data_IF_740161573929
#
_entry.id   IF_740161573929
#
_cell.length_a   1.000
_cell.length_b   1.000
_cell.length_c   1.000
_cell.angle_alpha   90.00
_cell.angle_beta   90.00
_cell.angle_gamma   90.00
#
_symmetry.space_group_name_H-M   'P 1'
#
loop_
_entity.id
_entity.type
_entity.pdbx_description
1 polymer ?
#
# COMPACT_ATOMS: atom_id res chain seq x y z
N UNK A 1 6.56 -52.12 -8.21
CA UNK A 1 7.46 -53.73 -8.61
C UNK A 1 8.46 -53.72 -9.30
N UNK A 2 9.47 -54.43 -8.53
CA UNK A 2 10.78 -54.38 -9.65
C UNK A 2 11.08 -54.93 -10.76
N UNK A 3 10.81 -54.52 -11.64
CA UNK A 3 11.10 -55.37 -13.19
C UNK A 3 12.82 -55.46 -13.32
N UNK A 4 13.41 -56.56 -13.94
CA UNK A 4 14.60 -56.72 -14.47
C UNK A 4 14.41 -56.87 -15.95
N UNK A 5 15.07 -56.34 -16.50
CA UNK A 5 15.09 -56.31 -18.18
C UNK A 5 16.37 -56.79 -18.93
N UNK A 6 16.46 -57.64 -20.12
CA UNK A 6 17.46 -58.52 -20.58
C UNK A 6 17.99 -57.40 -21.62
N UNK A 7 19.72 -57.46 -21.82
CA UNK A 7 20.47 -56.57 -22.40
C UNK A 7 19.96 -56.59 -23.91
N UNK A 8 19.84 -55.27 -24.20
CA UNK A 8 19.82 -54.78 -25.52
C UNK A 8 18.02 -54.56 -25.80
N UNK A 9 17.72 -53.85 -24.96
CA UNK A 9 15.88 -53.12 -25.45
C UNK A 9 16.67 -52.31 -26.17
N UNK A 10 15.76 -51.99 -27.40
CA UNK A 10 15.89 -50.77 -28.47
C UNK A 10 14.61 -50.42 -28.30
N UNK A 11 13.65 -50.91 -27.71
CA UNK A 11 12.07 -50.16 -27.76
C UNK A 11 11.03 -50.42 -26.79
N UNK A 12 10.77 -49.13 -26.07
CA UNK A 12 10.00 -49.49 -24.60
C UNK A 12 9.02 -48.31 -25.12
N UNK A 13 8.14 -48.29 -26.23
CA UNK A 13 7.51 -47.70 -26.66
C UNK A 13 5.80 -48.54 -25.27
N UNK A 14 5.39 -47.36 -25.17
CA UNK A 14 3.92 -47.32 -24.48
C UNK A 14 4.16 -48.71 -23.08
N UNK A 15 5.25 -48.75 -22.85
CA UNK A 15 5.66 -50.16 -21.74
C UNK A 15 4.87 -50.15 -20.58
N UNK A 16 4.64 -48.56 -20.08
CA UNK A 16 3.28 -48.42 -18.61
C UNK A 16 2.40 -47.93 -19.33
N UNK A 17 1.98 -47.64 -20.38
CA UNK A 17 0.69 -47.23 -20.98
C UNK A 17 0.08 -47.59 -20.43
N UNK A 18 -1.23 -46.79 -19.32
CA UNK A 18 -2.53 -46.80 -18.95
C UNK A 18 -2.35 -47.62 -17.94
N UNK A 19 -1.72 -47.98 -17.38
CA UNK A 19 -1.23 -48.64 -15.82
C UNK A 19 -1.75 -47.56 -14.44
N UNK A 20 -2.70 -47.07 -14.63
CA UNK A 20 -3.82 -46.32 -13.92
C UNK A 20 -3.91 -46.58 -12.47
N UNK A 21 -3.83 -47.64 -11.73
CA UNK A 21 -3.88 -47.92 -10.38
C UNK A 21 -2.26 -48.23 -9.96
N UNK A 22 -1.16 -48.16 -11.06
CA UNK A 22 0.03 -48.30 -10.45
C UNK A 22 0.37 -46.94 -9.61
N UNK A 23 0.91 -47.12 -8.29
CA UNK A 23 1.23 -45.98 -7.38
C UNK A 23 2.99 -45.76 -7.16
N UNK A 24 3.89 -47.15 -7.38
CA UNK A 24 5.13 -46.52 -7.41
C UNK A 24 5.53 -47.66 -8.42
N UNK A 25 6.83 -47.09 -8.60
CA UNK A 25 7.57 -47.91 -9.98
C UNK A 25 8.85 -47.11 -9.58
N UNK A 26 9.74 -48.92 -9.60
CA UNK A 26 11.21 -48.31 -9.38
C UNK A 26 12.04 -49.12 -11.40
N UNK A 27 12.53 -47.81 -11.32
CA UNK A 27 13.40 -48.17 -12.52
C UNK A 27 14.67 -48.31 -12.45
N UNK A 28 15.32 -48.21 -11.25
CA UNK A 28 16.47 -48.33 -10.92
C UNK A 28 17.54 -49.17 -11.81
N UNK A 29 16.93 -50.14 -12.30
CA UNK A 29 17.89 -51.47 -12.56
C UNK A 29 17.59 -51.26 -14.50
N UNK A 30 16.90 -50.09 -15.11
CA UNK A 30 16.49 -50.42 -16.20
C UNK A 30 18.28 -49.52 -17.09
N UNK A 31 18.62 -50.44 -18.22
CA UNK A 31 19.26 -49.88 -18.75
C UNK A 31 18.55 -49.47 -20.28
N UNK A 32 18.89 -48.33 -20.39
CA UNK A 32 18.39 -47.71 -21.45
C UNK A 32 19.22 -46.86 -22.86
N UNK A 33 20.92 -47.48 -22.55
CA UNK A 33 21.54 -47.10 -23.56
C UNK A 33 21.23 -47.58 -25.14
N UNK A 34 20.56 -48.20 -25.32
CA UNK A 34 20.19 -48.90 -26.55
C UNK A 34 18.67 -48.33 -26.89
N UNK A 35 17.63 -47.83 -25.99
CA UNK A 35 16.48 -47.46 -26.32
C UNK A 35 16.66 -46.22 -27.11
N UNK A 36 15.51 -46.49 -28.36
CA UNK A 36 15.32 -45.65 -29.50
C UNK A 36 13.64 -45.16 -29.42
N UNK A 37 13.11 -45.71 -28.99
CA UNK A 37 11.97 -45.31 -28.76
C UNK A 37 11.58 -45.20 -27.51
N UNK A 38 10.65 -44.17 -26.77
CA UNK A 38 9.94 -44.02 -25.35
C UNK A 38 8.95 -43.10 -25.97
N UNK A 39 8.13 -43.60 -26.87
CA UNK A 39 6.62 -42.54 -26.83
C UNK A 39 5.94 -43.23 -26.21
N UNK A 40 4.78 -42.52 -25.29
CA UNK A 40 3.42 -43.09 -24.43
C UNK A 40 4.02 -43.94 -23.77
N UNK A 41 5.49 -43.79 -23.17
CA UNK A 41 6.25 -45.31 -22.35
C UNK A 41 5.59 -45.02 -20.75
N UNK A 42 4.92 -44.05 -20.33
CA UNK A 42 3.93 -43.51 -18.51
C UNK A 42 2.71 -42.73 -19.18
N UNK A 43 2.47 -43.04 -20.15
CA UNK A 43 1.34 -42.50 -20.77
C UNK A 43 0.04 -42.97 -19.95
N UNK A 44 -0.98 -42.01 -19.27
CA UNK A 44 -2.11 -42.26 -18.50
C UNK A 44 -1.86 -42.79 -17.19
N UNK A 45 -0.51 -43.14 -16.65
CA UNK A 45 -0.42 -43.61 -15.19
C UNK A 45 -0.46 -42.44 -14.23
N UNK A 46 -1.76 -42.67 -14.04
CA UNK A 46 -2.60 -41.37 -13.40
C UNK A 46 -2.17 -41.38 -11.51
N UNK A 47 -1.76 -42.19 -11.12
CA UNK A 47 -1.77 -42.72 -9.61
C UNK A 47 -0.27 -42.67 -9.49
N UNK A 48 0.70 -42.51 -10.27
CA UNK A 48 2.04 -41.99 -9.92
C UNK A 48 2.16 -40.27 -9.12
N UNK A 49 2.67 -40.48 -8.10
CA UNK A 49 2.86 -39.02 -7.67
C UNK A 49 4.58 -38.51 -7.59
N UNK A 50 5.15 -39.93 -7.69
CA UNK A 50 6.79 -39.99 -8.03
C UNK A 50 7.35 -40.21 -8.99
N UNK A 51 8.34 -39.99 -9.74
CA UNK A 51 9.08 -41.04 -10.61
C UNK A 51 10.19 -40.26 -10.79
N UNK A 52 11.07 -41.58 -10.59
CA UNK A 52 12.34 -41.10 -11.04
C UNK A 52 12.79 -41.64 -12.20
N UNK A 53 13.64 -40.84 -13.21
CA UNK A 53 14.30 -41.21 -14.61
C UNK A 53 15.11 -40.73 -14.67
N UNK A 54 16.26 -40.50 -13.26
CA UNK A 54 17.03 -40.18 -13.42
C UNK A 54 18.54 -41.00 -14.13
N UNK A 55 18.40 -41.86 -13.77
CA UNK A 55 18.86 -43.05 -14.24
C UNK A 55 19.38 -43.56 -16.13
N UNK A 56 17.88 -42.63 -16.74
CA UNK A 56 18.00 -42.94 -18.19
C UNK A 56 19.13 -42.30 -19.17
N UNK A 57 19.52 -43.16 -19.65
CA UNK A 57 20.33 -42.96 -20.73
C UNK A 57 18.93 -42.65 -22.31
N UNK A 58 19.30 -41.38 -22.68
CA UNK A 58 18.33 -41.00 -23.92
C UNK A 58 18.99 -40.51 -25.10
N UNK A 59 20.57 -40.58 -25.00
CA UNK A 59 21.19 -40.32 -26.13
C UNK A 59 20.58 -40.85 -27.26
N UNK A 60 20.25 -41.99 -27.45
CA UNK A 60 19.69 -42.91 -29.20
C UNK A 60 18.41 -42.84 -28.53
N UNK A 61 17.47 -42.01 -27.89
CA UNK A 61 15.99 -41.93 -28.47
C UNK A 61 15.62 -41.00 -29.28
N UNK A 62 14.97 -41.41 -30.15
CA UNK A 62 14.50 -40.70 -31.28
C UNK A 62 12.79 -40.06 -30.93
N UNK A 63 11.88 -40.84 -30.35
CA UNK A 63 10.71 -40.51 -30.18
C UNK A 63 10.47 -40.19 -28.48
N UNK A 64 9.53 -39.03 -28.33
CA UNK A 64 9.32 -38.79 -26.92
C UNK A 64 8.04 -38.32 -26.95
N UNK A 65 7.13 -38.64 -27.81
CA UNK A 65 5.31 -38.21 -27.94
C UNK A 65 4.84 -38.63 -27.09
N UNK A 66 4.11 -38.28 -26.28
CA UNK A 66 3.35 -38.15 -25.05
C UNK A 66 3.94 -38.84 -24.12
N UNK A 67 5.26 -38.96 -23.83
CA UNK A 67 5.39 -39.98 -22.80
C UNK A 67 5.61 -40.12 -21.17
N UNK A 68 4.86 -38.67 -21.00
CA UNK A 68 4.28 -38.33 -19.50
C UNK A 68 3.23 -38.00 -19.61
N UNK A 69 2.42 -37.89 -20.78
CA UNK A 69 1.24 -37.44 -21.01
C UNK A 69 -0.09 -38.01 -19.64
N UNK A 70 -0.69 -37.12 -19.78
CA UNK A 70 -2.00 -37.61 -18.39
C UNK A 70 -1.70 -38.37 -17.13
N UNK A 71 -0.19 -37.90 -16.84
CA UNK A 71 0.25 -38.45 -15.42
C UNK A 71 -0.25 -37.41 -14.50
N UNK A 72 -1.55 -37.87 -14.17
CA UNK A 72 -2.38 -36.18 -13.42
C UNK A 72 -2.14 -36.24 -11.96
N UNK A 73 -1.63 -36.90 -11.85
CA UNK A 73 -1.27 -36.92 -10.18
C UNK A 73 0.65 -36.51 -10.12
N UNK A 74 1.28 -36.53 -10.81
CA UNK A 74 2.64 -36.33 -10.53
C UNK A 74 3.37 -34.94 -10.29
N UNK A 75 3.72 -34.69 -9.62
CA UNK A 75 3.92 -33.57 -8.80
C UNK A 75 4.95 -32.87 -9.49
N UNK A 76 6.09 -33.31 -9.27
CA UNK A 76 7.41 -32.87 -9.55
C UNK A 76 8.51 -33.93 -10.82
N UNK A 77 8.86 -33.41 -11.94
CA UNK A 77 9.35 -34.11 -13.04
C UNK A 77 10.76 -33.41 -13.01
N UNK A 78 12.25 -34.17 -12.85
CA UNK A 78 13.36 -33.77 -13.26
C UNK A 78 13.92 -34.64 -14.17
N UNK A 79 14.12 -34.06 -15.36
CA UNK A 79 14.31 -34.53 -16.87
C UNK A 79 16.00 -33.62 -17.23
N UNK A 80 16.53 -32.87 -16.04
CA UNK A 80 18.06 -32.49 -16.56
C UNK A 80 18.85 -33.37 -16.84
N UNK A 81 18.83 -34.93 -16.71
CA UNK A 81 19.61 -35.95 -17.35
C UNK A 81 19.71 -36.24 -18.95
N UNK A 82 17.64 -35.84 -19.12
CA UNK A 82 18.10 -36.74 -20.53
C UNK A 82 18.95 -35.82 -21.95
N UNK A 83 19.19 -36.47 -22.68
CA UNK A 83 19.51 -36.09 -23.86
C UNK A 83 18.54 -36.30 -25.28
N UNK A 84 18.27 -35.09 -25.87
CA UNK A 84 16.94 -34.95 -26.29
C UNK A 84 17.68 -34.52 -27.65
N UNK A 85 19.08 -34.65 -28.12
CA UNK A 85 19.70 -34.36 -29.42
C UNK A 85 19.30 -34.96 -30.10
N UNK A 86 18.96 -36.10 -29.96
CA UNK A 86 18.36 -36.80 -31.24
C UNK A 86 16.57 -36.75 -31.59
N UNK A 87 15.78 -36.07 -30.50
CA UNK A 87 14.15 -36.26 -30.73
C UNK A 87 14.30 -35.84 -31.83
N UNK A 88 13.16 -36.66 -32.51
CA UNK A 88 12.05 -35.90 -33.69
C UNK A 88 10.62 -35.74 -33.27
N UNK A 89 10.61 -36.52 -32.30
CA UNK A 89 8.95 -35.66 -31.86
C UNK A 89 8.92 -35.74 -30.33
N UNK A 90 8.29 -34.22 -29.93
CA UNK A 90 7.90 -34.11 -28.82
C UNK A 90 6.58 -33.99 -28.51
N UNK A 91 5.53 -34.43 -29.88
CA UNK A 91 4.29 -33.80 -29.56
C UNK A 91 3.50 -34.33 -28.09
N UNK A 92 2.80 -33.24 -27.62
CA UNK A 92 1.98 -33.43 -26.00
C UNK A 92 2.59 -34.89 -24.95
N UNK A 93 3.88 -34.46 -25.07
CA UNK A 93 4.95 -34.88 -23.80
C UNK A 93 4.51 -34.94 -22.72
N UNK A 94 4.14 -33.87 -22.11
CA UNK A 94 3.62 -33.34 -20.87
C UNK A 94 2.41 -32.99 -20.52
N UNK A 95 1.12 -33.34 -22.25
CA UNK A 95 -0.48 -32.98 -22.17
C UNK A 95 -0.79 -32.82 -20.60
N UNK A 96 -1.84 -32.54 -20.00
CA UNK A 96 -2.58 -32.95 -19.19
C UNK A 96 -2.10 -33.59 -18.00
N UNK A 97 -0.57 -33.15 -17.67
CA UNK A 97 -0.52 -33.51 -16.18
C UNK A 97 -0.76 -32.57 -15.46
N UNK A 98 -2.21 -32.34 -15.21
CA UNK A 98 -2.62 -31.36 -14.14
C UNK A 98 -2.54 -31.29 -12.50
N UNK A 99 -1.84 -32.00 -12.20
CA UNK A 99 -1.29 -31.92 -10.54
C UNK A 99 0.67 -31.12 -11.06
N UNK A 100 0.81 -31.48 -12.27
CA UNK A 100 2.45 -30.94 -12.07
C UNK A 100 2.45 -29.60 -11.99
N UNK A 101 3.45 -29.31 -11.03
CA UNK A 101 3.85 -27.83 -10.27
C UNK A 101 5.33 -27.61 -10.88
N UNK A 102 6.38 -28.70 -10.48
CA UNK A 102 8.29 -28.39 -10.96
C UNK A 102 8.28 -29.76 -12.61
N UNK A 103 8.85 -28.49 -13.49
CA UNK A 103 9.38 -29.04 -14.55
C UNK A 103 10.71 -28.97 -14.64
N UNK A 104 12.17 -29.34 -14.96
CA UNK A 104 13.45 -29.16 -15.51
C UNK A 104 13.52 -30.10 -16.76
N UNK A 105 13.61 -28.87 -18.07
CA UNK A 105 13.90 -29.19 -19.27
C UNK A 105 15.56 -28.60 -19.10
N UNK A 106 16.21 -28.47 -18.92
CA UNK A 106 17.56 -27.45 -18.65
C UNK A 106 18.65 -28.39 -19.74
N UNK A 107 18.43 -29.58 -20.18
CA UNK A 107 19.41 -30.24 -21.05
C UNK A 107 18.43 -30.56 -22.19
N UNK A 108 17.41 -29.99 -22.35
CA UNK A 108 16.85 -30.18 -23.36
C UNK A 108 17.12 -29.57 -24.88
N UNK A 109 16.96 -29.84 -25.88
CA UNK A 109 17.65 -29.26 -27.60
C UNK A 109 16.44 -29.50 -28.22
N UNK A 110 16.09 -28.15 -28.69
CA UNK A 110 14.72 -28.39 -29.60
C UNK A 110 14.61 -27.60 -31.02
N UNK A 111 16.26 -27.39 -31.08
CA UNK A 111 15.96 -26.57 -32.23
C UNK A 111 15.54 -26.88 -33.37
N UNK A 112 15.55 -28.25 -33.19
CA UNK A 112 15.39 -29.11 -35.14
C UNK A 112 14.14 -29.59 -34.76
N UNK A 113 13.23 -29.36 -33.93
CA UNK A 113 11.74 -29.58 -34.02
C UNK A 113 11.01 -28.40 -35.24
N UNK A 114 10.01 -29.27 -35.14
CA UNK A 114 9.08 -28.30 -35.94
C UNK A 114 7.76 -28.02 -34.82
N UNK A 115 6.98 -26.99 -35.48
CA UNK A 115 5.25 -26.97 -34.86
C UNK A 115 4.78 -28.07 -34.52
N UNK A 116 4.69 -28.95 -35.59
CA UNK A 116 4.07 -30.28 -35.48
C UNK A 116 4.34 -30.84 -34.79
N UNK A 117 5.61 -31.31 -34.35
CA UNK A 117 6.59 -32.25 -33.72
C UNK A 117 6.55 -32.02 -31.96
N UNK A 118 6.15 -30.85 -31.56
CA UNK A 118 6.26 -29.91 -30.53
C UNK A 118 4.69 -29.16 -30.08
N UNK A 119 3.60 -29.81 -30.95
CA UNK A 119 2.87 -28.76 -30.58
C UNK A 119 1.95 -29.70 -28.89
N UNK A 120 1.05 -29.27 -28.80
CA UNK A 120 0.22 -29.49 -27.84
C UNK A 120 1.20 -29.81 -26.34
N UNK A 121 2.35 -29.77 -26.52
CA UNK A 121 3.58 -30.06 -25.17
C UNK A 121 2.90 -29.86 -23.64
N UNK A 122 2.61 -29.15 -23.54
CA UNK A 122 1.86 -28.50 -22.59
C UNK A 122 0.61 -28.02 -21.93
N UNK A 123 -0.08 -28.72 -22.89
CA UNK A 123 -1.61 -28.64 -22.94
C UNK A 123 -2.85 -28.93 -21.31
N UNK A 124 -2.78 -28.42 -21.07
CA UNK A 124 -3.70 -28.78 -19.45
C UNK A 124 -2.52 -29.09 -18.44
N UNK A 125 -1.15 -28.48 -18.20
CA UNK A 125 -0.40 -28.76 -17.60
C UNK A 125 -0.86 -27.27 -16.42
N UNK A 126 -2.31 -27.11 -15.97
CA UNK A 126 -1.87 -25.91 -15.17
C UNK A 126 -2.10 -25.59 -13.75
N UNK A 127 -1.27 -26.33 -13.36
CA UNK A 127 -0.27 -26.55 -12.30
C UNK A 127 0.80 -26.10 -12.04
N UNK A 128 1.87 -26.15 -13.41
CA UNK A 128 3.07 -25.77 -13.63
C UNK A 128 3.25 -24.09 -13.15
N UNK A 129 4.41 -24.25 -12.02
CA UNK A 129 4.53 -22.98 -11.37
C UNK A 129 5.91 -22.74 -11.26
N UNK A 130 6.79 -24.00 -11.89
CA UNK A 130 8.20 -23.75 -11.57
C UNK A 130 8.98 -24.74 -13.41
N UNK A 131 9.38 -24.01 -13.82
CA UNK A 131 10.29 -24.62 -15.53
C UNK A 131 10.88 -23.97 -15.67
N UNK A 132 12.11 -25.09 -15.84
CA UNK A 132 13.37 -24.99 -15.93
C UNK A 132 13.90 -25.15 -17.43
N UNK A 133 14.28 -23.77 -17.92
CA UNK A 133 14.50 -24.02 -19.46
C UNK A 133 15.83 -23.72 -19.68
N UNK A 134 16.78 -24.44 -20.70
CA UNK A 134 18.05 -24.25 -20.98
C UNK A 134 17.89 -23.98 -21.91
N UNK A 135 19.94 -23.34 -22.11
CA UNK A 135 20.38 -22.88 -23.30
C UNK A 135 19.95 -23.25 -24.96
N UNK A 136 19.73 -24.92 -25.18
CA UNK A 136 19.12 -25.20 -26.03
C UNK A 136 17.69 -25.36 -26.46
N UNK A 137 16.73 -24.72 -25.62
CA UNK A 137 15.70 -24.43 -25.65
C UNK A 137 14.92 -23.41 -26.55
N UNK A 138 14.14 -23.90 -26.96
CA UNK A 138 13.31 -22.62 -28.14
C UNK A 138 11.99 -23.27 -28.44
N UNK A 139 11.14 -22.22 -27.58
CA UNK A 139 9.45 -22.80 -28.04
C UNK A 139 9.41 -22.67 -29.52
N UNK A 140 8.22 -23.61 -30.14
CA UNK A 140 8.02 -23.53 -31.48
C UNK A 140 6.86 -22.85 -31.73
N UNK A 141 6.30 -22.41 -32.96
CA UNK A 141 5.30 -21.55 -33.04
C UNK A 141 4.13 -22.55 -33.28
N UNK A 142 2.64 -22.08 -32.22
CA UNK A 142 1.99 -22.81 -31.22
C UNK A 142 2.23 -23.77 -30.36
N UNK A 143 3.07 -23.39 -29.70
CA UNK A 143 3.56 -24.52 -28.41
C UNK A 143 2.94 -23.45 -27.61
N UNK A 144 2.08 -22.99 -26.36
CA UNK A 144 2.13 -22.19 -25.42
C UNK A 144 1.95 -22.98 -24.29
N UNK A 145 2.39 -22.32 -23.32
CA UNK A 145 2.06 -22.74 -21.93
C UNK A 145 0.91 -22.46 -21.03
N UNK A 146 0.33 -22.88 -20.00
CA UNK A 146 -0.70 -22.68 -19.23
C UNK A 146 -0.62 -21.10 -18.72
N UNK A 147 -1.84 -20.46 -18.69
CA UNK A 147 -1.61 -19.66 -17.93
C UNK A 147 -1.48 -19.21 -16.94
N UNK A 148 -0.61 -18.19 -16.38
CA UNK A 148 -0.63 -17.97 -14.48
C UNK A 148 -1.69 -17.39 -14.20
N UNK A 149 -2.43 -18.02 -12.99
CA UNK A 149 -3.99 -17.42 -12.45
C UNK A 149 -3.34 -15.92 -11.95
N UNK A 150 -4.07 -15.35 -11.86
CA UNK A 150 -4.89 -14.21 -11.15
C UNK A 150 -4.99 -13.99 -10.13
N UNK A 151 -4.83 -14.08 -8.63
CA UNK A 151 -5.21 -14.75 -7.61
C UNK A 151 -4.58 -13.18 -6.57
N UNK A 152 -5.02 -13.48 -5.04
CA UNK A 152 -3.96 -12.74 -3.99
C UNK A 152 -2.75 -12.77 -3.94
N UNK A 153 -2.40 -14.00 -4.48
CA UNK A 153 -1.00 -14.57 -4.72
C UNK A 153 -0.23 -14.46 -5.53
N UNK A 154 -0.69 -14.36 -6.85
CA UNK A 154 -0.19 -14.42 -8.12
C UNK A 154 -0.64 -13.42 -9.03
N UNK A 155 0.14 -12.44 -10.27
CA UNK A 155 -0.41 -11.20 -10.75
C UNK A 155 -0.56 -12.11 -12.22
N UNK A 156 -0.64 -13.13 -12.33
CA UNK A 156 -0.81 -13.47 -14.01
C UNK A 156 0.30 -13.55 -14.63
N UNK A 157 1.71 -13.67 -14.55
CA UNK A 157 2.99 -13.76 -15.26
C UNK A 157 4.07 -14.98 -14.41
N UNK A 158 4.61 -14.89 -15.28
CA UNK A 158 6.29 -15.78 -14.96
C UNK A 158 7.55 -15.00 -14.88
N UNK A 159 8.09 -15.32 -13.71
CA UNK A 159 9.53 -14.38 -13.56
C UNK A 159 10.55 -15.44 -13.32
N UNK A 160 11.24 -14.69 -14.30
CA UNK A 160 13.03 -15.45 -14.30
C UNK A 160 13.87 -15.67 -12.73
N UNK A 161 14.56 -16.66 -12.23
CA UNK A 161 15.19 -16.82 -10.45
C UNK A 161 16.06 -15.59 -10.67
N UNK A 162 16.97 -15.87 -12.26
CA UNK A 162 18.11 -15.05 -11.58
C UNK A 162 19.21 -15.60 -10.59
N UNK A 163 19.46 -14.23 -10.36
CA UNK A 163 20.75 -14.35 -8.98
C UNK A 163 19.63 -14.60 -7.72
N UNK A 164 18.59 -14.85 -7.69
CA UNK A 164 17.09 -14.87 -6.23
C UNK A 164 16.78 -16.13 -5.94
N UNK A 165 16.15 -16.45 -5.49
CA UNK A 165 15.63 -17.86 -5.20
C UNK A 165 14.17 -18.10 -5.90
N UNK A 166 13.74 -19.21 -5.84
CA UNK A 166 12.53 -19.51 -6.37
C UNK A 166 11.42 -19.29 -5.30
N UNK A 167 11.27 -18.64 -4.13
CA UNK A 167 10.26 -17.94 -3.60
C UNK A 167 10.68 -16.29 -3.26
N UNK A 168 11.99 -15.93 -3.99
CA UNK A 168 12.61 -14.22 -3.99
C UNK A 168 13.03 -14.68 -5.52
N UNK A 169 12.51 -14.17 -6.41
CA UNK A 169 13.14 -13.94 -7.89
C UNK A 169 13.77 -12.70 -7.98
N UNK A 170 14.87 -12.52 -8.86
CA UNK A 170 15.25 -11.61 -9.07
C UNK A 170 15.80 -11.54 -10.46
N UNK A 171 14.99 -12.09 -10.98
CA UNK A 171 14.91 -11.75 -12.73
C UNK A 171 14.47 -10.38 -13.18
N UNK A 172 14.47 -10.04 -14.12
CA UNK A 172 14.17 -8.81 -15.10
C UNK A 172 13.06 -9.17 -15.66
N UNK A 173 13.02 -10.20 -16.65
CA UNK A 173 12.48 -11.57 -17.42
C UNK A 173 11.12 -11.33 -17.02
N UNK A 174 9.85 -10.79 -16.56
CA UNK A 174 8.86 -10.98 -16.45
C UNK A 174 7.79 -10.67 -17.35
N UNK A 175 6.90 -11.52 -18.14
CA UNK A 175 6.14 -12.28 -18.94
C UNK A 175 4.92 -12.95 -18.92
N UNK A 176 3.90 -12.85 -19.66
CA UNK A 176 3.14 -13.94 -19.34
C UNK A 176 3.38 -14.76 -20.08
N UNK A 177 2.31 -15.88 -20.38
CA UNK A 177 2.67 -17.27 -20.68
C UNK A 177 2.70 -17.42 -22.31
N UNK A 178 2.30 -16.54 -22.86
CA UNK A 178 1.92 -15.97 -24.35
C UNK A 178 3.48 -14.77 -24.62
N UNK A 179 4.18 -14.36 -23.51
CA UNK A 179 4.78 -13.68 -24.01
C UNK A 179 6.26 -14.39 -23.76
N UNK A 180 6.45 -15.16 -22.35
CA UNK A 180 7.43 -16.29 -22.33
C UNK A 180 7.46 -17.05 -23.87
N UNK A 181 6.41 -17.90 -24.13
CA UNK A 181 6.64 -18.58 -25.76
C UNK A 181 7.58 -18.42 -26.31
N UNK A 182 7.22 -16.60 -26.79
CA UNK A 182 7.58 -15.93 -27.93
C UNK A 182 8.74 -15.46 -27.49
N UNK A 183 8.95 -15.12 -26.34
CA UNK A 183 10.14 -14.01 -26.22
C UNK A 183 11.32 -14.72 -25.74
N UNK A 184 11.47 -16.23 -25.28
CA UNK A 184 12.27 -17.22 -24.87
C UNK A 184 13.52 -17.30 -25.99
N UNK A 185 14.63 -16.98 -25.53
CA UNK A 185 15.79 -17.41 -26.83
C UNK A 185 16.89 -18.39 -26.43
N UNK A 186 16.53 -19.52 -25.65
CA UNK A 186 17.68 -20.36 -25.23
C UNK A 186 18.35 -19.60 -24.57
N UNK A 187 20.58 -19.07 -24.95
CA UNK A 187 21.47 -19.12 -23.95
C UNK A 187 20.61 -17.38 -23.41
N UNK A 188 20.41 -16.99 -24.17
CA UNK A 188 20.00 -15.29 -23.61
C UNK A 188 19.32 -15.57 -22.46
N UNK A 189 17.91 -16.26 -21.99
CA UNK A 189 16.99 -16.41 -21.10
C UNK A 189 16.95 -17.88 -20.56
N UNK A 190 17.86 -18.68 -20.76
CA UNK A 190 18.16 -19.71 -20.20
C UNK A 190 18.17 -19.42 -18.45
N UNK A 191 16.87 -20.07 -17.71
CA UNK A 191 16.95 -20.09 -16.35
C UNK A 191 15.86 -20.96 -15.66
N UNK A 192 15.57 -20.84 -14.50
CA UNK A 192 14.04 -21.00 -13.48
C UNK A 192 13.18 -20.15 -13.83
N UNK A 193 12.35 -20.68 -14.21
CA UNK A 193 10.95 -19.62 -14.22
C UNK A 193 9.74 -19.97 -13.57
N UNK A 194 9.45 -18.78 -12.53
CA UNK A 194 8.35 -19.14 -11.30
C UNK A 194 6.78 -18.69 -11.63
N UNK A 195 5.88 -18.48 -11.22
CA UNK A 195 4.74 -17.99 -10.99
C UNK A 195 5.60 -16.66 -9.98
N UNK A 196 5.06 -15.46 -10.46
CA UNK A 196 5.12 -13.87 -10.01
C UNK A 196 4.17 -13.62 -9.15
N UNK A 197 4.66 -13.68 -7.86
CA UNK A 197 3.76 -13.21 -6.76
C UNK A 197 3.60 -11.77 -6.74
N UNK A 198 2.42 -11.55 -6.14
CA UNK A 198 2.17 -10.07 -5.86
C UNK A 198 2.62 -9.44 -4.69
N UNK A 199 3.04 -8.13 -4.92
CA UNK A 199 3.94 -7.35 -3.84
C UNK A 199 3.37 -5.86 -4.38
N UNK A 200 3.48 -5.67 -2.56
CA UNK A 200 2.07 -4.27 -2.32
C UNK A 200 3.22 -3.42 -1.37
N UNK A 201 3.18 -2.49 -1.54
CA UNK A 201 3.55 -1.38 -0.65
C UNK A 201 2.31 -1.26 0.20
N UNK A 202 2.68 -1.16 1.75
CA UNK A 202 1.46 -0.31 2.51
C UNK A 202 1.85 0.68 3.24
N UNK A 203 0.60 1.89 3.43
CA UNK A 203 1.12 3.07 3.69
C UNK A 203 0.36 3.25 4.92
N UNK A 204 0.45 3.60 6.42
CA UNK A 204 0.22 3.79 7.40
C UNK A 204 0.29 5.54 8.10
N UNK A 205 -0.54 6.06 8.30
CA UNK A 205 -0.49 7.85 8.82
C UNK A 205 -1.22 7.51 10.16
N UNK A 206 -0.44 8.09 11.00
CA UNK A 206 -0.75 7.86 12.42
C UNK A 206 -0.40 9.75 12.87
N UNK A 207 -0.71 9.91 14.15
CA UNK A 207 0.12 11.22 15.08
C UNK A 207 1.53 11.00 15.47
N UNK A 208 1.85 11.60 16.38
CA UNK A 208 2.75 11.70 17.44
C UNK A 208 2.72 10.76 18.57
N UNK A 209 1.46 10.60 18.81
CA UNK A 209 0.68 9.65 20.13
C UNK A 209 0.54 8.20 19.74
N UNK A 210 0.63 7.96 18.32
CA UNK A 210 0.56 6.48 17.99
C UNK A 210 -0.90 6.26 17.37
N UNK A 211 -2.08 7.14 17.65
CA UNK A 211 -3.15 6.94 17.22
C UNK A 211 -3.29 6.92 15.49
N UNK A 212 -4.32 5.86 14.99
CA UNK A 212 -4.41 6.08 13.64
C UNK A 212 -4.78 6.94 13.22
N UNK A 213 -4.45 7.47 12.23
CA UNK A 213 -5.28 9.12 11.53
C UNK A 213 -5.97 8.83 10.53
N UNK A 214 -5.72 7.53 9.15
CA UNK A 214 -7.01 6.94 8.39
C UNK A 214 -6.47 5.81 8.57
N UNK A 215 -7.22 4.93 7.10
CA UNK A 215 -7.34 3.49 7.33
C UNK A 215 -5.74 3.33 6.16
N UNK A 216 -5.26 2.51 6.33
CA UNK A 216 -4.15 2.07 5.46
C UNK A 216 -4.08 2.13 4.01
N UNK A 217 -3.23 2.49 3.01
CA UNK A 217 -3.10 2.65 1.09
C UNK A 217 -2.48 2.04 1.53
N UNK A 218 -2.96 0.60 0.47
CA UNK A 218 -1.96 -0.55 -0.41
C UNK A 218 -2.10 -0.49 -2.08
N UNK A 219 -0.78 -0.46 -2.05
CA UNK A 219 -0.67 0.20 -3.22
C UNK A 219 0.04 -1.67 -4.14
N UNK A 220 -0.48 -1.95 -4.89
CA UNK A 220 0.62 -3.32 -6.02
C UNK A 220 1.63 -2.51 -6.75
N UNK A 221 2.86 -3.16 -6.37
CA UNK A 221 4.38 -2.96 -6.99
C UNK A 221 5.00 -3.98 -7.90
N UNK A 222 4.15 -4.16 -8.94
CA UNK A 222 4.77 -5.31 -9.72
C UNK A 222 6.21 -5.25 -10.74
N UNK A 223 6.49 -4.94 -9.44
CA UNK A 223 8.36 -4.59 -10.28
C UNK A 223 8.68 -3.24 -10.96
N UNK A 224 7.63 -2.33 -10.78
CA UNK A 224 7.94 -0.85 -10.70
C UNK A 224 8.31 -0.22 -9.26
N UNK A 225 9.24 1.10 -9.54
CA UNK A 225 9.60 2.01 -8.81
C UNK A 225 8.61 2.66 -7.90
N UNK A 226 8.19 2.39 -6.83
CA UNK A 226 7.31 3.33 -5.97
C UNK A 226 8.25 4.47 -5.35
N UNK A 227 7.80 5.36 -5.19
CA UNK A 227 8.29 6.79 -4.90
C UNK A 227 7.45 7.11 -3.54
N UNK A 228 7.25 7.11 -2.14
CA UNK A 228 6.92 7.49 -1.39
C UNK A 228 6.56 9.27 -0.92
N UNK A 229 5.32 10.04 -1.45
CA UNK A 229 4.80 11.09 -1.66
C UNK A 229 3.75 11.51 -0.43
N UNK A 230 4.33 11.93 0.97
CA UNK A 230 3.26 11.49 2.17
C UNK A 230 2.91 13.20 1.60
N UNK A 231 1.76 13.26 1.79
CA UNK A 231 1.10 14.86 1.83
C UNK A 231 1.76 15.93 2.98
N UNK A 232 2.17 16.88 3.23
CA UNK A 232 2.00 17.96 3.56
C UNK A 232 1.31 17.91 4.80
N UNK A 233 -0.13 17.87 4.37
CA UNK A 233 -0.95 18.48 5.93
C UNK A 233 -2.08 17.10 5.83
N UNK A 234 -3.20 16.53 6.94
CA UNK A 234 -3.60 15.53 6.61
C UNK A 234 -4.85 16.46 7.38
N UNK A 235 -6.34 16.26 7.05
CA UNK A 235 -6.98 16.67 7.70
C UNK A 235 -8.34 15.96 8.66
N UNK A 236 -8.21 15.65 9.65
CA UNK A 236 -9.18 14.13 10.19
C UNK A 236 -10.18 15.17 11.03
N UNK A 237 -11.39 14.91 11.07
CA UNK A 237 -12.22 14.85 11.98
C UNK A 237 -12.30 16.22 12.64
N UNK A 238 -12.18 17.06 11.44
CA UNK A 238 -11.89 19.00 11.65
C UNK A 238 -10.33 19.25 12.06
N UNK A 239 -9.42 18.20 12.46
CA UNK A 239 -8.44 18.77 12.94
C UNK A 239 -7.22 18.48 11.82
N UNK A 240 -6.15 19.70 11.63
CA UNK A 240 -5.47 19.54 10.75
C UNK A 240 -4.13 18.72 11.36
N UNK A 241 -3.45 18.08 10.73
CA UNK A 241 -1.92 17.29 11.04
C UNK A 241 -0.84 17.66 9.86
N UNK A 242 0.30 18.16 10.38
CA UNK A 242 1.24 18.14 9.53
C UNK A 242 2.11 17.01 9.45
N UNK A 243 2.60 16.63 8.73
CA UNK A 243 3.93 15.60 7.97
C UNK A 243 5.06 16.13 8.78
N UNK A 244 5.68 15.15 10.06
CA UNK A 244 6.98 15.55 10.53
C UNK A 244 7.72 14.70 9.75
N UNK A 245 7.52 13.29 9.62
CA UNK A 245 8.36 12.07 8.92
C UNK A 245 7.81 10.76 8.93
N UNK A 246 8.74 9.90 8.96
CA UNK A 246 8.07 8.62 9.12
C UNK A 246 9.35 7.49 10.13
N UNK A 247 8.78 6.27 10.02
CA UNK A 247 8.97 4.76 10.78
C UNK A 247 8.96 3.83 9.98
N UNK A 248 10.12 2.93 10.40
CA UNK A 248 10.27 1.84 10.00
C UNK A 248 9.33 0.84 10.84
N UNK A 249 8.45 1.08 11.86
CA UNK A 249 7.85 0.45 12.74
C UNK A 249 6.77 1.13 13.02
N UNK A 250 5.46 0.75 13.24
CA UNK A 250 4.37 1.40 14.21
C UNK A 250 5.04 2.14 15.33
N UNK A 251 4.57 3.81 15.30
CA UNK A 251 5.20 4.42 15.97
C UNK A 251 4.31 4.71 17.64
N UNK A 252 4.91 4.58 18.54
CA UNK A 252 4.50 4.78 19.80
C UNK A 252 5.21 6.39 20.01
N UNK A 253 4.64 6.97 21.56
CA UNK A 253 5.05 8.45 22.01
C UNK A 253 6.41 8.35 22.79
N UNK A 254 6.91 8.93 21.72
CA UNK A 254 8.49 9.44 21.84
C UNK A 254 9.11 8.95 21.04
N UNK A 255 8.72 8.18 19.68
CA UNK A 255 9.18 7.16 18.89
C UNK A 255 10.54 8.37 17.97
N UNK A 256 11.52 7.97 17.37
CA UNK A 256 12.17 8.73 17.01
C UNK A 256 11.72 8.52 15.29
N UNK A 257 11.69 10.05 15.05
CA UNK A 257 11.06 9.95 13.25
C UNK A 257 12.06 10.03 12.33
N UNK A 258 11.97 9.77 11.19
CA UNK A 258 12.98 10.36 10.06
C UNK A 258 12.41 11.81 9.34
N UNK A 259 12.89 12.86 8.96
CA UNK A 259 12.17 13.78 8.82
C UNK A 259 12.04 13.80 7.04
N UNK A 260 12.74 13.09 6.65
CA UNK A 260 12.80 13.42 4.72
C UNK A 260 11.94 12.16 4.53
N UNK A 261 10.82 12.31 3.29
CA UNK A 261 10.40 10.88 3.09
C UNK A 261 10.92 9.73 3.14
N UNK A 262 10.36 8.49 2.92
CA UNK A 262 10.90 7.34 3.11
C UNK A 262 11.68 7.01 1.88
N UNK A 263 12.82 5.74 1.52
CA UNK A 263 13.39 5.98 0.39
C UNK A 263 12.33 4.81 -0.84
N UNK A 264 12.33 5.11 -1.84
CA UNK A 264 12.04 4.31 -3.18
C UNK A 264 11.99 2.72 -2.90
N UNK A 265 11.28 2.53 -3.35
CA UNK A 265 11.72 0.87 -3.74
C UNK A 265 10.80 0.05 -4.78
N UNK A 266 11.59 -1.41 -5.16
CA UNK A 266 10.60 -1.64 -6.13
C UNK A 266 10.23 -2.97 -6.03
N UNK A 267 10.19 -3.46 -4.22
CA UNK A 267 9.87 -4.72 -3.71
C UNK A 267 8.72 -4.01 -2.21
N UNK A 268 8.27 -5.18 -2.05
CA UNK A 268 7.35 -5.28 -1.26
C UNK A 268 7.90 -4.26 0.29
N UNK A 269 7.12 -3.81 1.07
CA UNK A 269 7.04 -2.53 1.81
C UNK A 269 6.30 -1.65 2.49
N UNK A 270 6.71 -1.78 3.95
CA UNK A 270 5.74 -0.67 4.81
C UNK A 270 6.39 0.47 5.18
N UNK A 271 5.54 1.45 4.82
CA UNK A 271 5.70 2.74 5.42
C UNK A 271 4.86 3.66 6.59
N UNK A 272 4.99 3.76 7.79
CA UNK A 272 4.72 4.75 8.59
C UNK A 272 4.56 5.49 8.58
N UNK A 273 4.14 6.55 8.48
CA UNK A 273 3.87 8.12 8.15
C UNK A 273 3.62 8.74 9.50
N UNK A 274 4.32 9.51 9.67
CA UNK A 274 3.88 10.27 11.56
C UNK A 274 3.68 11.65 11.20
N UNK A 275 2.46 11.94 11.86
CA UNK A 275 2.30 13.67 11.80
C UNK A 275 2.10 14.08 13.23
N UNK A 276 2.30 15.69 13.07
CA UNK A 276 1.79 16.04 14.66
C UNK A 276 0.27 17.16 14.47
N UNK A 277 0.00 16.99 15.72
CA UNK A 277 -1.60 17.66 15.31
C UNK A 277 -0.82 19.41 15.36
N UNK A 278 -1.83 19.80 14.31
CA UNK A 278 -1.68 21.75 14.00
C UNK A 278 -2.75 22.51 14.93
N UNK A 279 -3.12 21.89 15.79
CA UNK A 279 -4.15 22.59 16.79
C UNK A 279 -3.44 22.61 18.04
N UNK A 280 -2.16 23.97 18.35
CA UNK A 280 -2.38 23.97 19.91
C UNK A 280 -3.58 25.34 20.55
N UNK A 281 -4.14 24.51 21.43
CA UNK A 281 -4.93 24.92 22.49
C UNK A 281 -4.32 26.27 22.47
N UNK A 282 -4.67 28.18 22.48
CA UNK A 282 -4.15 28.89 22.58
C UNK A 282 -5.39 29.29 23.72
N UNK A 283 -4.84 28.67 25.44
CA UNK A 283 -5.36 29.16 26.78
C UNK A 283 -4.97 30.84 26.62
N UNK A 284 -5.74 31.86 25.99
CA UNK A 284 -5.57 33.55 26.70
C UNK A 284 -6.29 33.99 26.85
N UNK A 285 -6.12 33.88 28.40
CA UNK A 285 -6.86 34.97 29.53
C UNK A 285 -6.56 36.27 29.19
N UNK A 286 -7.27 36.94 28.72
CA UNK A 286 -7.41 38.32 28.96
C UNK A 286 -8.16 38.68 30.00
N UNK A 287 -7.19 39.42 31.50
CA UNK A 287 -7.62 39.80 32.91
C UNK A 287 -8.06 41.25 32.37
N UNK A 288 -9.62 41.63 31.54
CA UNK A 288 -9.83 42.87 31.17
C UNK A 288 -10.17 43.23 32.94
N UNK A 289 -9.78 44.15 33.12
CA UNK A 289 -10.12 45.38 34.29
C UNK A 289 -10.81 46.22 32.96
N UNK A 290 -11.57 45.93 32.64
CA UNK A 290 -12.96 46.75 32.02
C UNK A 290 -13.43 48.39 33.05
N UNK A 291 -12.52 49.34 32.67
CA UNK A 291 -13.59 50.40 33.26
C UNK A 291 -14.70 51.16 32.86
N UNK A 292 -15.78 50.91 34.00
CA UNK A 292 -16.97 51.62 32.94
C UNK A 292 -16.94 52.99 34.13
N UNK A 293 -16.90 54.21 33.41
CA UNK A 293 -17.52 55.22 33.51
C UNK A 293 -16.56 56.21 33.84
N UNK A 294 -16.54 57.28 34.35
CA UNK A 294 -16.76 59.09 33.46
C UNK A 294 -15.24 59.56 33.95
N UNK A 295 -13.94 58.67 33.91
CA UNK A 295 -13.33 59.82 33.92
C UNK A 295 -13.12 60.61 32.90
N UNK A 296 -13.74 60.46 31.81
CA UNK A 296 -14.23 61.43 30.77
C UNK A 296 -15.09 61.91 30.51
N UNK A 297 -16.16 61.66 31.43
CA UNK A 297 -17.94 61.74 31.46
C UNK A 297 -18.34 61.25 29.57
N UNK A 298 -17.70 59.99 29.21
CA UNK A 298 -17.58 59.59 28.04
C UNK A 298 -19.05 58.21 28.05
N UNK A 299 -19.86 58.26 27.37
CA UNK A 299 -20.21 56.93 27.23
C UNK A 299 -19.98 55.38 26.71
N UNK A 300 -18.73 55.94 25.85
CA UNK A 300 -18.13 55.11 25.04
C UNK A 300 -17.42 54.71 25.91
N UNK A 301 -16.91 53.06 25.63
CA UNK A 301 -16.43 52.39 26.74
C UNK A 301 -15.53 52.18 25.58
N UNK A 302 -13.81 51.65 25.62
CA UNK A 302 -12.90 51.54 25.09
C UNK A 302 -12.19 50.33 26.07
N UNK A 303 -11.81 49.57 25.55
CA UNK A 303 -10.38 48.46 26.57
C UNK A 303 -9.05 48.79 25.82
N UNK A 304 -8.12 48.48 26.85
CA UNK A 304 -6.55 48.02 25.79
C UNK A 304 -6.98 47.15 24.86
N UNK A 305 -5.70 47.62 23.68
CA UNK A 305 -5.92 46.32 22.92
C UNK A 305 -4.85 45.21 23.29
N UNK A 306 -5.00 43.73 22.72
CA UNK A 306 -4.31 42.89 22.70
C UNK A 306 -3.69 42.36 21.57
N UNK A 307 -2.73 42.03 21.33
CA UNK A 307 -2.57 41.56 20.13
C UNK A 307 -1.79 40.05 19.59
N UNK A 308 -2.47 39.84 19.07
CA UNK A 308 -2.73 37.97 18.76
C UNK A 308 -1.94 37.80 17.73
N UNK A 309 -0.88 36.95 17.45
CA UNK A 309 0.25 36.89 16.64
C UNK A 309 -0.02 35.41 16.33
N UNK A 310 -0.21 34.97 14.84
CA UNK A 310 0.37 34.09 14.55
C UNK A 310 1.70 33.88 13.75
N UNK A 311 2.16 32.76 14.80
CA UNK A 311 3.68 33.10 14.40
C UNK A 311 4.08 31.15 13.58
N UNK A 312 2.92 30.99 12.90
CA UNK A 312 3.21 29.77 12.25
C UNK A 312 3.66 30.75 10.34
N UNK A 313 4.85 30.03 9.69
CA UNK A 313 4.91 30.37 8.62
C UNK A 313 4.25 30.08 7.75
N UNK A 314 3.27 28.51 7.32
CA UNK A 314 2.74 27.85 6.98
C UNK A 314 0.94 27.51 6.89
N UNK A 315 0.81 27.74 8.24
CA UNK A 315 -0.62 27.45 8.58
C UNK A 315 -1.56 28.94 8.84
N UNK A 316 -2.77 29.56 8.50
CA UNK A 316 -3.57 30.51 8.79
C UNK A 316 -4.03 29.66 10.20
N UNK A 317 -4.40 31.16 10.92
CA UNK A 317 -5.21 30.11 12.51
C UNK A 317 -6.81 31.08 12.47
N UNK A 318 -8.12 29.84 12.50
CA UNK A 318 -9.06 29.94 12.67
C UNK A 318 -9.03 30.71 14.59
N UNK A 319 -9.83 31.83 14.55
CA UNK A 319 -10.18 32.05 15.94
C UNK A 319 -11.94 31.51 16.18
N UNK A 320 -11.98 31.12 17.24
CA UNK A 320 -13.28 30.92 17.96
C UNK A 320 -14.01 31.02 19.33
N UNK A 321 -14.35 32.56 20.03
CA UNK A 321 -14.44 32.49 20.88
C UNK A 321 -15.29 31.20 21.46
N UNK A 322 -14.75 30.35 22.73
CA UNK A 322 -15.30 29.57 23.11
C UNK A 322 -16.11 30.09 24.10
N UNK A 323 -16.25 30.41 24.89
CA UNK A 323 -16.69 31.13 26.27
C UNK A 323 -16.30 32.41 26.63
N UNK A 324 -17.46 33.21 27.43
CA UNK A 324 -17.44 34.32 27.82
C UNK A 324 -18.31 33.74 29.00
N UNK A 325 -17.27 34.64 30.11
CA UNK A 325 -17.66 34.05 31.82
C UNK A 325 -17.68 35.13 32.39
N UNK A 326 -18.84 35.75 32.95
CA UNK A 326 -18.83 36.63 33.81
C UNK A 326 -18.31 36.76 35.08
N UNK A 327 -17.16 37.05 36.19
CA UNK A 327 -16.94 36.63 37.34
C UNK A 327 -17.24 37.21 38.49
N UNK A 328 -17.53 38.74 38.47
CA UNK A 328 -17.90 39.75 39.28
C UNK A 328 -18.45 40.87 37.92
N UNK A 329 -19.52 41.53 38.66
CA UNK A 329 -20.01 42.76 38.42
C UNK A 329 -21.69 43.13 38.52
N UNK A 330 -21.83 44.00 39.02
CA UNK A 330 -23.30 44.26 39.39
C UNK A 330 -24.09 45.01 37.73
N UNK A 331 -23.66 45.15 37.00
CA UNK A 331 -23.99 45.58 35.51
C UNK A 331 -23.94 44.33 35.10
N UNK A 332 -25.49 44.40 34.21
CA UNK A 332 -26.02 43.99 32.62
C UNK A 332 -26.14 44.39 31.90
N UNK A 333 -25.23 42.85 31.10
CA UNK A 333 -25.17 42.92 29.53
C UNK A 333 -25.96 42.64 28.55
N UNK A 334 -26.34 43.49 27.99
CA UNK A 334 -27.31 43.83 26.98
C UNK A 334 -27.26 42.82 25.68
N UNK A 335 -27.85 41.68 25.16
CA UNK A 335 -28.00 40.87 24.10
C UNK A 335 -28.53 42.22 23.52
N UNK A 336 -28.60 41.55 22.43
CA UNK A 336 -28.76 41.98 20.72
C UNK A 336 -30.68 42.71 20.96
N UNK A 337 -31.27 41.29 21.28
CA UNK A 337 -32.60 41.64 21.54
C UNK A 337 -32.86 42.70 21.99
N UNK A 338 -32.37 43.17 23.03
CA UNK A 338 -33.11 44.30 24.18
C UNK A 338 -32.57 45.27 23.49
N UNK A 339 -33.48 45.97 23.35
CA UNK A 339 -33.12 48.20 23.22
C UNK A 339 -32.32 48.62 24.00
N UNK A 340 -31.56 49.53 23.70
CA UNK A 340 -30.70 50.85 24.50
C UNK A 340 -31.75 51.16 24.99
N UNK A 341 -31.63 51.71 26.37
CA UNK A 341 -32.21 52.21 27.63
C UNK A 341 -32.46 54.08 26.83
N UNK A 342 -33.07 54.26 27.07
CA UNK A 342 -33.59 56.03 26.81
C UNK A 342 -33.20 56.22 27.77
N UNK A 343 -32.69 56.05 28.84
CA UNK A 343 -32.78 56.67 30.32
C UNK A 343 -31.80 56.42 30.99
N UNK A 344 -31.15 56.11 32.28
CA UNK A 344 -30.11 55.76 33.43
C UNK A 344 -30.45 54.60 33.51
N UNK A 345 -29.92 53.44 33.07
CA UNK A 345 -29.63 51.94 33.55
C UNK A 345 -28.71 51.32 34.00
N UNK A 346 -28.13 50.69 34.59
CA UNK A 346 -26.85 49.90 34.94
C UNK A 346 -26.35 48.60 33.89
N UNK A 347 -26.74 49.16 32.72
CA UNK A 347 -26.49 48.29 31.46
C UNK A 347 -25.23 48.92 30.77
N UNK A 348 -24.92 47.85 30.09
CA UNK A 348 -24.05 47.79 29.06
C UNK A 348 -24.44 47.03 27.64
N UNK A 349 -23.77 47.84 26.75
CA UNK A 349 -24.02 47.13 25.51
C UNK A 349 -22.59 46.60 24.73
N UNK A 350 -21.54 45.80 25.35
CA UNK A 350 -20.22 45.37 24.58
C UNK A 350 -20.12 44.94 23.53
N UNK A 351 -19.39 45.36 23.20
CA UNK A 351 -18.72 44.70 21.35
C UNK A 351 -17.19 44.04 21.55
N UNK A 352 -17.17 43.11 20.63
CA UNK A 352 -15.65 42.43 20.36
C UNK A 352 -15.14 42.69 19.03
N UNK A 353 -14.16 43.83 19.39
CA UNK A 353 -13.09 43.90 18.03
C UNK A 353 -12.11 43.09 17.53
N UNK A 354 -12.21 42.74 16.41
CA UNK A 354 -10.84 42.14 15.76
C UNK A 354 -9.99 42.98 14.75
N UNK A 355 -8.91 43.20 14.92
CA UNK A 355 -8.16 44.07 13.60
C UNK A 355 -8.90 45.66 13.78
N UNK A 356 -9.67 46.32 14.70
CA UNK A 356 -10.52 47.21 14.57
C UNK A 356 -12.21 47.28 14.23
N UNK A 357 -12.06 45.98 13.59
CA UNK A 357 -13.38 45.98 13.28
C UNK A 357 -14.81 44.59 14.44
N UNK A 358 -15.86 45.62 14.54
CA UNK A 358 -16.53 44.66 15.25
C UNK A 358 -16.46 43.22 14.46
N UNK A 359 -16.24 42.38 15.79
CA UNK A 359 -16.38 40.78 15.30
C UNK A 359 -17.83 40.36 15.95
N UNK A 360 -18.10 41.08 17.22
CA UNK A 360 -19.64 40.38 17.84
C UNK A 360 -20.19 41.86 18.29
N UNK A 361 -20.75 41.73 18.06
CA UNK A 361 -22.02 42.75 19.23
C UNK A 361 -22.83 41.88 20.07
N UNK A 362 -22.99 43.28 21.01
CA UNK A 362 -23.44 42.48 22.37
C UNK A 362 -23.35 41.28 23.02
N UNK A 363 -21.99 41.44 23.22
CA UNK A 363 -21.42 40.63 24.16
C UNK A 363 -21.67 40.52 25.11
N UNK A 364 -21.97 39.17 25.87
CA UNK A 364 -22.45 38.83 26.87
C UNK A 364 -22.71 37.07 27.50
N UNK A 365 -22.68 36.68 28.27
CA UNK A 365 -22.73 35.69 28.81
C UNK A 365 -23.44 33.98 28.37
N UNK A 366 -24.22 34.79 27.11
CA UNK A 366 -24.88 33.60 26.91
C UNK A 366 -24.12 33.21 25.28
N UNK A 367 -22.98 34.34 24.87
CA UNK A 367 -22.26 33.83 23.54
C UNK A 367 -21.66 32.77 24.20
N UNK A 368 -21.63 31.43 22.97
CA UNK A 368 -20.35 30.80 23.17
C UNK A 368 -20.21 30.31 21.74
N UNK A 369 -18.87 30.09 21.28
CA UNK A 369 -18.95 28.70 20.01
C UNK A 369 -19.06 30.12 18.84
N UNK A 370 -18.63 31.48 19.07
CA UNK A 370 -19.05 31.94 17.65
C UNK A 370 -16.85 32.58 17.20
N UNK A 371 -17.38 31.70 15.32
CA UNK A 371 -16.42 32.46 14.87
C UNK A 371 -15.78 33.74 14.68
N UNK A 372 -14.80 34.05 14.66
CA UNK A 372 -14.19 35.46 14.80
C UNK A 372 -13.57 35.84 14.03
N UNK A 373 -13.06 35.35 13.07
CA UNK A 373 -12.32 34.91 11.64
C UNK A 373 -10.84 34.40 11.68
N UNK A 374 -9.65 34.56 10.72
CA UNK A 374 -8.74 34.00 10.57
C UNK A 374 -7.75 35.39 10.87
N UNK A 375 -6.81 34.62 11.34
CA UNK A 375 -5.21 35.48 11.26
C UNK A 375 -4.16 34.78 10.71
N UNK A 376 -3.95 35.27 9.11
CA UNK A 376 -3.04 35.28 8.13
C UNK A 376 -1.85 34.32 8.77
N UNK A 377 -1.00 33.13 8.44
CA UNK A 377 0.53 33.30 8.55
C UNK A 377 1.16 34.32 9.04
N UNK A 378 2.39 34.40 9.93
CA UNK A 378 3.40 35.52 9.91
C UNK A 378 2.32 37.14 10.23
N UNK A 379 1.12 37.20 10.53
CA UNK A 379 0.50 38.10 11.19
C UNK A 379 0.13 38.13 12.26
N UNK A 380 -0.38 39.85 12.48
CA UNK A 380 -0.64 39.84 14.08
C UNK A 380 -2.33 40.73 13.80
N UNK A 381 -3.65 40.16 14.63
CA UNK A 381 -4.66 41.25 14.64
C UNK A 381 -4.47 41.44 16.12
N UNK A 382 -5.74 42.30 16.51
CA UNK A 382 -6.04 43.09 17.46
C UNK A 382 -6.68 42.54 17.90
N UNK A 383 -7.21 42.37 19.47
CA UNK A 383 -8.42 42.05 20.07
C UNK A 383 -8.68 43.21 21.21
N UNK A 384 -9.80 43.73 20.82
CA UNK A 384 -10.14 44.88 21.76
C UNK A 384 -11.58 44.97 22.39
N UNK A 385 -12.45 45.49 23.49
CA UNK A 385 -13.58 45.55 23.29
C UNK A 385 -14.40 47.76 23.54
N UNK A 386 -15.25 47.23 23.13
CA UNK A 386 -15.76 48.84 22.64
C UNK A 386 -17.35 48.55 23.39
N UNK A 387 -18.08 49.42 23.54
CA UNK A 387 -19.40 49.76 23.91
C UNK A 387 -20.46 51.01 24.21
N UNK A 388 -21.18 51.12 25.13
CA UNK A 388 -21.55 52.07 25.73
C UNK A 388 -22.61 51.85 26.69
N UNK A 389 -22.20 52.48 27.65
CA UNK A 389 -22.64 52.66 29.53
C UNK A 389 -23.61 53.06 29.39
N UNK A 390 -24.91 52.90 29.90
CA UNK A 390 -26.25 53.54 29.65
C UNK A 390 -26.32 54.18 31.20
N UNK A 391 -25.36 54.37 32.43
CA UNK A 391 -26.14 54.39 33.93
C UNK A 391 -25.45 55.80 34.29
N UNK A 392 -25.40 56.07 35.42
CA UNK A 392 -25.08 57.49 35.75
C UNK A 392 -23.81 57.84 35.50
N UNK A 393 -23.61 58.99 34.74
CA UNK A 393 -22.23 59.56 34.76
C UNK A 393 -22.07 60.29 36.01
N UNK A 394 -22.24 61.21 36.75
CA UNK A 394 -22.21 62.22 37.83
C UNK A 394 -21.19 62.31 38.73
N UNK A 395 -21.24 60.73 38.73
CA UNK A 395 -20.46 60.53 39.91
C UNK A 395 -19.08 59.78 39.48
N UNK A 396 -17.41 59.79 40.14
CA UNK A 396 -16.56 59.24 40.01
C UNK A 396 -16.82 57.71 40.41
N UNK A 397 -17.52 57.07 39.31
CA UNK A 397 -17.49 55.46 39.72
C UNK A 397 -16.58 54.83 39.23
N UNK A 398 -16.11 54.19 39.35
CA UNK A 398 -14.88 53.33 38.31
C UNK A 398 -15.68 51.55 39.25
N UNK A 399 -16.72 51.27 37.78
CA UNK A 399 -16.87 49.94 38.38
C UNK A 399 -16.28 49.16 37.33
N UNK A 400 -15.78 48.37 37.93
CA UNK A 400 -14.88 47.18 37.70
C UNK A 400 -16.10 46.11 37.13
N UNK A 401 -15.52 45.19 35.91
CA UNK A 401 -16.28 44.43 35.40
C UNK A 401 -14.89 43.45 35.58
N UNK A 402 -15.06 41.72 36.03
CA UNK A 402 -14.04 41.08 35.80
C UNK A 402 -14.73 40.10 34.85
N UNK A 403 -14.43 39.75 33.77
CA UNK A 403 -14.03 38.74 32.83
C UNK A 403 -13.42 37.22 32.53
N UNK A 404 -13.57 36.43 31.83
CA UNK A 404 -12.75 35.52 31.48
C UNK A 404 -13.34 35.62 30.05
N UNK A 405 -12.28 35.62 28.68
CA UNK A 405 -12.74 35.25 27.23
C UNK A 405 -11.82 33.78 27.29
N UNK A 406 -12.06 32.79 26.66
CA UNK A 406 -11.81 31.71 26.04
C UNK A 406 -11.93 32.08 24.93
N UNK A 407 -10.97 31.39 23.66
CA UNK A 407 -10.84 31.54 22.92
C UNK A 407 -10.10 29.96 22.21
N UNK A 408 -10.41 29.29 21.07
CA UNK A 408 -10.11 28.64 20.53
C UNK A 408 -9.48 28.93 19.17
N UNK A 409 -8.00 28.03 19.03
CA UNK A 409 -7.04 28.32 17.65
C UNK A 409 -7.48 27.30 16.85
N UNK A 410 -7.68 27.00 15.94
CA UNK A 410 -7.62 26.08 14.77
C UNK A 410 -6.48 26.28 13.71
N UNK A 411 -5.98 25.76 13.42
CA UNK A 411 -5.12 25.44 12.19
C UNK A 411 -5.57 25.06 10.96
N UNK A 412 -5.39 26.34 10.09
CA UNK A 412 -6.27 26.27 8.56
C UNK A 412 -5.16 26.24 7.52
N UNK A 413 -4.63 25.58 6.78
CA UNK A 413 -4.20 24.96 5.39
C UNK A 413 -4.82 26.19 5.07
N UNK A 414 -3.03 26.94 4.02
CA UNK A 414 -3.36 28.31 3.35
C UNK A 414 -4.16 28.40 2.29
N UNK A 415 -5.15 28.72 1.91
CA UNK A 415 -6.14 29.01 0.46
C UNK A 415 -4.99 29.86 -0.24
#
# INVERSE_FOLDING_TARGET
>A
MTLRFKDNITDMLAMFSGASSLRELDLSTFDTSKVKGMNYMFNDMTSITTLNVSNFNTEEVIAFDGMFRGMTSLINLDLSSFNTLKATNMYGMFKGMTSLKFLNLSSFTTRKLTSVTMSSMFDGDDQLSQLVLGESFYFKSGVTLPEVPISDEYNGKWRNVASGTVDKPNGNNIWTSDELTKHYSGVRDADTYVWQKRSFITEYYYDTEGESLKAPVVTEVDGKIFTPQPEKYEEVNDTLYIYKGWTEEQPESGTSIHGDPPPSTTVEATYYYVYEKADKFINVTIPTEIVFGTEEHSKNITSKNYDIKNNSNDVDLQMTLATFEKVNSDIQLLDEATPDPSGKDNSVRLNLLIGGETALSSLNEKVSEQELGNIQSGKTTTLALTGTYFGDLSERHKVEYKTNLKFKAQAKVKN
#
